data_IF_639078763365
#
_entry.id   IF_639078763365
#
_cell.length_a   1.000
_cell.length_b   1.000
_cell.length_c   1.000
_cell.angle_alpha   90.00
_cell.angle_beta   90.00
_cell.angle_gamma   90.00
#
_symmetry.space_group_name_H-M   'P 1'
#
loop_
_entity.id
_entity.type
_entity.pdbx_description
1 polymer ?
#
# COMPACT_ATOMS: atom_id res chain seq x y z
N UNK A 1 22.75 -16.53 9.17
CA UNK A 1 21.37 -17.35 8.11
C UNK A 1 21.20 -16.12 7.52
N UNK A 2 20.88 -16.92 6.06
CA UNK A 2 20.05 -16.81 4.78
C UNK A 2 18.49 -16.81 5.24
N UNK A 3 17.70 -16.07 4.79
CA UNK A 3 16.28 -16.03 5.01
C UNK A 3 15.92 -17.49 3.85
N UNK A 4 14.90 -18.09 4.08
CA UNK A 4 14.80 -19.26 2.99
C UNK A 4 13.97 -18.41 2.15
N UNK A 5 14.56 -18.49 0.54
CA UNK A 5 14.03 -18.58 -0.59
C UNK A 5 12.80 -18.45 -0.70
N UNK A 6 11.89 -18.90 -0.22
CA UNK A 6 10.50 -18.88 -0.35
C UNK A 6 9.80 -17.69 0.25
N UNK A 7 10.91 -17.30 1.15
CA UNK A 7 10.03 -16.10 1.99
C UNK A 7 10.46 -14.97 1.20
N UNK A 8 11.74 -14.90 0.49
CA UNK A 8 11.90 -13.56 -0.39
C UNK A 8 10.97 -13.47 -2.07
N UNK A 9 10.98 -14.70 -2.64
CA UNK A 9 9.95 -14.80 -3.42
C UNK A 9 8.98 -14.15 -3.30
N UNK A 10 8.04 -14.89 -2.09
CA UNK A 10 6.89 -14.43 -1.85
C UNK A 10 6.63 -12.80 -1.19
N UNK A 11 7.92 -12.35 -0.90
CA UNK A 11 7.83 -10.65 -0.37
C UNK A 11 8.07 -10.29 -2.02
N UNK A 12 8.54 -10.46 -2.66
CA UNK A 12 8.76 -9.88 -3.97
C UNK A 12 6.96 -10.33 -4.23
N UNK A 13 6.54 -11.06 -4.77
CA UNK A 13 5.82 -11.08 -5.23
C UNK A 13 4.06 -9.89 -4.91
N UNK A 14 4.13 -10.32 -3.26
CA UNK A 14 3.24 -9.64 -2.52
C UNK A 14 3.81 -8.27 -2.81
N UNK A 15 5.25 -7.59 -2.65
CA UNK A 15 5.51 -6.01 -3.57
C UNK A 15 5.30 -5.87 -4.48
N UNK A 16 5.10 -6.89 -5.65
CA UNK A 16 4.89 -6.63 -6.77
C UNK A 16 3.57 -6.26 -7.10
N UNK A 17 2.28 -6.82 -6.59
CA UNK A 17 0.73 -7.13 -6.39
C UNK A 17 0.39 -5.54 -6.10
N UNK A 18 1.00 -5.40 -4.84
CA UNK A 18 1.05 -4.15 -4.01
C UNK A 18 1.11 -2.91 -4.67
N UNK A 19 2.34 -3.00 -5.78
CA UNK A 19 2.70 -1.10 -6.66
C UNK A 19 1.49 -1.90 -7.64
N UNK A 20 1.48 -2.70 -8.32
CA UNK A 20 0.40 -2.67 -9.51
C UNK A 20 -1.11 -2.08 -8.84
N UNK A 21 -1.34 -2.44 -7.70
CA UNK A 21 -2.93 -1.75 -6.80
C UNK A 21 -3.10 -0.65 -7.04
N UNK A 22 -1.75 0.20 -6.59
CA UNK A 22 -1.40 1.81 -6.45
C UNK A 22 -0.76 2.28 -7.80
N UNK A 23 -0.19 2.24 -9.00
CA UNK A 23 -0.65 1.96 -10.23
C UNK A 23 -1.80 2.01 -10.78
N UNK A 24 -2.07 0.97 -10.69
CA UNK A 24 -3.91 1.05 -11.38
C UNK A 24 -5.05 2.16 -10.23
N UNK A 25 -4.98 2.51 -9.51
CA UNK A 25 -5.09 3.64 -8.87
C UNK A 25 -4.67 5.06 -9.31
N UNK A 26 -3.98 4.90 -9.91
CA UNK A 26 -3.02 5.97 -10.50
C UNK A 26 -2.23 6.97 -9.51
N UNK A 27 -1.44 6.45 -8.85
CA UNK A 27 -0.68 6.84 -7.85
C UNK A 27 0.45 6.62 -8.00
N UNK A 28 1.73 7.47 -7.49
CA UNK A 28 2.56 7.61 -7.29
C UNK A 28 3.46 6.57 -6.73
N UNK A 29 4.06 5.23 -7.13
CA UNK A 29 4.85 4.66 -6.32
C UNK A 29 6.54 4.32 -6.28
N UNK A 30 6.95 5.51 -7.32
CA UNK A 30 8.26 5.86 -7.01
C UNK A 30 8.85 6.14 -5.69
N UNK A 31 8.10 6.94 -5.14
CA UNK A 31 8.42 7.25 -3.90
C UNK A 31 8.16 6.43 -2.28
N UNK A 32 7.42 5.41 -2.89
CA UNK A 32 6.89 4.52 -2.09
C UNK A 32 7.79 3.36 -1.48
N UNK A 33 8.28 3.26 -0.21
CA UNK A 33 9.22 1.87 0.20
C UNK A 33 7.97 0.84 0.27
N UNK A 34 8.03 -0.10 -0.09
CA UNK A 34 7.41 -1.38 -0.03
C UNK A 34 7.94 -2.02 1.33
N UNK A 35 7.81 -2.58 2.15
CA UNK A 35 8.21 -3.90 3.12
C UNK A 35 7.29 -4.84 3.51
N UNK A 36 7.57 -6.17 3.34
CA UNK A 36 6.72 -7.38 3.27
C UNK A 36 7.38 -7.83 4.28
N UNK A 37 6.77 -8.65 6.04
CA UNK A 37 7.72 -9.21 7.04
C UNK A 37 6.49 -9.90 8.06
N UNK A 38 6.63 -11.22 8.08
CA UNK A 38 5.56 -11.99 8.68
C UNK A 38 4.47 -11.89 8.26
N UNK A 39 4.25 -12.11 6.70
CA UNK A 39 2.80 -12.07 6.17
C UNK A 39 2.15 -10.51 6.53
N UNK A 40 2.86 -9.62 6.91
CA UNK A 40 2.35 -8.42 6.97
C UNK A 40 3.29 -7.23 5.62
N UNK A 41 2.07 -6.48 5.36
CA UNK A 41 2.68 -5.51 4.17
C UNK A 41 2.76 -3.94 4.92
N UNK A 42 3.74 -3.77 5.03
CA UNK A 42 3.95 -2.43 5.34
C UNK A 42 4.23 -0.87 4.04
N UNK A 43 3.87 -0.13 3.19
CA UNK A 43 3.91 0.27 2.99
C UNK A 43 4.04 2.22 3.05
N UNK A 44 5.27 3.03 2.92
CA UNK A 44 5.59 4.05 3.70
C UNK A 44 6.18 5.08 2.45
N UNK A 45 5.88 5.99 2.77
CA UNK A 45 5.96 7.11 1.34
C UNK A 45 5.10 8.67 1.22
N UNK A 46 5.23 9.38 0.82
CA UNK A 46 4.35 10.03 0.15
C UNK A 46 3.31 10.01 -0.63
N UNK A 47 1.74 10.46 -0.17
CA UNK A 47 0.28 9.83 -1.13
C UNK A 47 0.39 10.40 -2.01
N UNK A 48 0.90 10.50 -3.25
CA UNK A 48 1.13 11.18 -4.08
C UNK A 48 0.41 10.86 -5.48
N UNK A 49 -0.79 11.06 -6.19
CA UNK A 49 -1.88 10.69 -7.12
C UNK A 49 -0.53 11.14 -8.54
N UNK A 50 -0.71 10.19 -9.21
CA UNK A 50 0.00 10.70 -10.71
C UNK A 50 -0.70 11.87 -11.15
N UNK A 51 -2.26 12.36 -10.81
CA UNK A 51 -2.54 13.35 -11.47
C UNK A 51 -2.85 14.30 -9.88
N UNK A 52 -2.50 16.03 -10.08
CA UNK A 52 -2.74 15.94 -8.91
C UNK A 52 -3.42 16.97 -8.73
N UNK A 53 -4.93 16.58 -9.85
CA UNK A 53 -6.07 17.66 -9.39
C UNK A 53 -6.84 16.54 -9.09
N UNK A 54 -6.59 15.22 -7.94
CA UNK A 54 -7.45 14.65 -7.22
C UNK A 54 -8.13 15.50 -6.01
N UNK A 55 -9.53 15.44 -6.00
CA UNK A 55 -10.10 16.28 -4.50
C UNK A 55 -9.15 14.98 -3.45
N UNK A 56 -9.70 15.54 -2.43
CA UNK A 56 -9.83 15.04 -1.08
C UNK A 56 -10.54 13.64 -0.98
N UNK A 57 -11.75 13.85 -1.36
CA UNK A 57 -12.64 12.47 -1.78
C UNK A 57 -12.20 11.50 -2.44
N UNK A 58 -11.67 11.58 -3.37
CA UNK A 58 -10.97 10.63 -4.20
C UNK A 58 -9.93 9.77 -4.08
N UNK A 59 -9.18 11.10 -2.86
CA UNK A 59 -7.72 10.63 -2.64
C UNK A 59 -8.04 9.57 -1.74
N UNK A 60 -9.30 10.33 -0.97
CA UNK A 60 -9.59 8.96 0.01
C UNK A 60 -10.13 7.71 -0.31
N UNK A 61 -10.81 7.75 -1.35
CA UNK A 61 -11.33 6.40 -1.51
C UNK A 61 -10.10 5.52 -2.32
N UNK A 62 -9.36 5.94 -3.26
CA UNK A 62 -8.50 5.29 -3.28
C UNK A 62 -7.09 4.77 -2.24
N UNK A 63 -7.07 5.83 -1.50
CA UNK A 63 -6.38 4.76 0.12
C UNK A 63 -7.37 3.83 0.48
N UNK A 64 -8.59 3.62 0.38
CA UNK A 64 -9.50 2.95 1.30
C UNK A 64 -9.66 1.77 0.02
N UNK A 65 -9.62 1.67 -0.97
CA UNK A 65 -9.64 0.85 -2.29
C UNK A 65 -8.62 0.12 -2.03
N UNK A 66 -6.89 0.75 -1.60
CA UNK A 66 -6.32 0.50 -1.33
C UNK A 66 -5.69 -0.42 -0.34
N UNK A 67 -6.04 -0.66 0.78
CA UNK A 67 -6.24 -1.29 2.15
C UNK A 67 -7.05 -2.53 1.98
N UNK A 68 -8.40 -2.49 1.22
CA UNK A 68 -8.94 -3.26 0.99
C UNK A 68 -8.57 -4.51 -0.42
N UNK A 69 -7.36 -4.04 -1.09
CA UNK A 69 -7.56 -4.91 -2.28
C UNK A 69 -5.75 -5.24 -1.83
N UNK A 70 -4.98 -4.62 -0.47
CA UNK A 70 -4.19 -5.31 -0.25
C UNK A 70 -4.36 -6.53 1.15
N UNK A 71 -5.59 -6.38 1.19
CA UNK A 71 -5.98 -6.91 2.60
C UNK A 71 -6.63 -8.19 1.84
N UNK A 72 -7.27 -8.22 0.00
CA UNK A 72 -7.62 -9.41 -0.21
C UNK A 72 -6.41 -10.53 -0.79
N UNK A 73 -4.88 -9.95 -0.90
CA UNK A 73 -4.25 -11.00 -1.46
C UNK A 73 -3.43 -12.35 0.06
N UNK A 74 -3.76 -13.38 -0.58
CA UNK A 74 -3.71 -14.73 0.13
C UNK A 74 -2.32 -14.42 0.80
N UNK A 75 -2.33 -15.13 1.99
CA UNK A 75 -1.40 -15.24 2.83
C UNK A 75 -1.30 -13.76 3.47
N UNK A 76 -1.74 -12.68 2.75
CA UNK A 76 -1.83 -11.19 3.94
C UNK A 76 -1.93 -11.49 5.18
N UNK A 77 -1.47 -11.06 6.25
CA UNK A 77 -1.83 -11.33 7.75
C UNK A 77 -2.19 -10.02 8.06
N UNK A 78 -2.08 -9.13 7.47
CA UNK A 78 -2.36 -7.43 7.83
C UNK A 78 -1.60 -6.72 7.06
N UNK A 79 -2.26 -5.25 6.57
CA UNK A 79 -2.08 -4.31 5.58
C UNK A 79 -1.59 -3.00 6.82
N UNK A 80 -0.07 -2.39 6.61
CA UNK A 80 0.17 -1.01 7.21
C UNK A 80 0.40 0.08 5.94
N UNK A 81 -0.58 0.64 6.13
CA UNK A 81 -0.09 1.97 4.95
C UNK A 81 0.25 3.42 5.61
N UNK A 82 1.49 3.45 5.96
CA UNK A 82 2.32 4.74 6.50
C UNK A 82 3.03 5.77 5.34
N UNK A 83 1.00 6.64 4.77
CA UNK A 83 1.35 7.56 3.64
C UNK A 83 1.05 8.86 3.77
N UNK A 84 2.14 9.63 4.07
CA UNK A 84 2.38 11.09 4.12
C UNK A 84 1.22 11.88 3.16
N UNK A 85 0.18 11.97 4.26
CA UNK A 85 -1.46 13.03 3.61
C UNK A 85 -2.34 12.41 3.56
N UNK A 86 -2.35 11.18 3.77
CA UNK A 86 -3.52 9.85 4.42
C UNK A 86 -3.01 9.27 5.82
N UNK A 87 -3.91 9.72 6.71
CA UNK A 87 -3.87 8.78 8.09
C UNK A 87 -4.88 8.16 8.34
N UNK A 88 -5.23 7.06 9.07
CA UNK A 88 -5.82 6.47 9.80
C UNK A 88 -6.33 6.67 11.11
N UNK A 89 -7.47 7.53 11.27
CA UNK A 89 -8.02 8.27 12.77
C UNK A 89 -9.05 7.51 12.79
N UNK A 90 -9.28 6.76 13.94
CA UNK A 90 -10.21 6.10 14.78
C UNK A 90 -11.00 5.11 13.38
N UNK A 91 -10.08 4.13 12.76
CA UNK A 91 -10.48 3.22 11.84
C UNK A 91 -10.74 4.17 10.48
N UNK A 92 -11.02 5.30 10.31
CA UNK A 92 -11.49 5.90 9.15
C UNK A 92 -10.16 6.68 8.48
N UNK A 93 -10.19 6.36 7.55
CA UNK A 93 -9.06 7.26 6.77
C UNK A 93 -9.20 8.96 6.53
N UNK A 94 -8.11 9.63 6.75
CA UNK A 94 -8.36 10.54 6.75
C UNK A 94 -7.22 11.53 5.63
N UNK A 95 -7.78 12.04 4.65
CA UNK A 95 -6.66 13.11 3.94
C UNK A 95 -6.85 14.10 4.19
N UNK A 96 -5.61 15.05 3.67
CA UNK A 96 -4.73 16.31 4.33
C UNK A 96 -4.71 17.12 2.86
#
# INVERSE_FOLDING_TARGET
>A
MKPPPENQAFNSKLTFQAKAIFNSLGLDTRKLRFSVSGGRISVTGPFKPRRSDLSKEEKLKKVMILEQELSKIPKVKGVSLRLKGATKRNGKWVVS
#
